data_IF_709842751263
#
_entry.id   IF_709842751263
#
_cell.length_a   1.000
_cell.length_b   1.000
_cell.length_c   1.000
_cell.angle_alpha   90.00
_cell.angle_beta   90.00
_cell.angle_gamma   90.00
#
_symmetry.space_group_name_H-M   'P 1'
#
loop_
_entity.id
_entity.type
_entity.pdbx_description
1 polymer ?
#
# COMPACT_ATOMS: atom_id res chain seq x y z
N UNK A 1 -29.79 26.45 -19.50
CA UNK A 1 -28.35 26.61 -20.31
C UNK A 1 -27.03 27.00 -18.54
N UNK A 2 -27.40 27.93 -18.44
CA UNK A 2 -26.20 28.20 -17.72
C UNK A 2 -26.04 27.35 -16.37
N UNK A 3 -27.06 27.35 -15.37
CA UNK A 3 -27.22 26.33 -14.40
C UNK A 3 -27.05 24.82 -14.49
N UNK A 4 -26.83 24.54 -15.63
CA UNK A 4 -26.53 22.83 -16.14
C UNK A 4 -25.74 22.89 -16.31
N UNK A 5 -25.22 24.00 -17.20
CA UNK A 5 -23.23 24.29 -16.91
C UNK A 5 -22.62 24.49 -15.95
N UNK A 6 -22.76 24.87 -15.03
CA UNK A 6 -22.28 25.02 -13.52
C UNK A 6 -22.21 23.48 -12.83
N UNK A 7 -23.64 22.75 -13.18
CA UNK A 7 -23.72 21.18 -12.48
C UNK A 7 -22.83 20.66 -13.43
N UNK A 8 -22.40 20.59 -14.71
CA UNK A 8 -21.21 19.79 -15.55
C UNK A 8 -20.10 20.40 -15.25
N UNK A 9 -19.67 21.35 -14.89
CA UNK A 9 -18.25 22.05 -14.09
C UNK A 9 -17.98 21.47 -12.82
N UNK A 10 -18.60 21.07 -11.76
CA UNK A 10 -19.20 20.66 -10.63
C UNK A 10 -19.10 19.17 -10.46
N UNK A 11 -19.42 18.79 -11.75
CA UNK A 11 -19.11 17.01 -11.68
C UNK A 11 -17.74 17.14 -12.03
N UNK A 12 -17.39 17.74 -13.16
CA UNK A 12 -16.14 17.70 -13.81
C UNK A 12 -14.88 17.91 -12.47
N UNK A 13 -15.02 18.55 -12.03
CA UNK A 13 -14.17 19.15 -10.82
C UNK A 13 -14.43 17.80 -9.51
N UNK A 14 -15.29 17.29 -9.49
CA UNK A 14 -14.96 15.98 -8.72
C UNK A 14 -14.82 14.86 -8.85
N UNK A 15 -14.68 14.51 -9.97
CA UNK A 15 -14.18 13.84 -10.80
C UNK A 15 -12.79 13.77 -11.03
N UNK A 16 -12.29 14.63 -11.14
CA UNK A 16 -10.73 14.75 -11.06
C UNK A 16 -10.18 14.53 -9.54
N UNK A 17 -10.84 14.14 -8.36
CA UNK A 17 -10.14 13.88 -7.09
C UNK A 17 -10.11 12.63 -7.08
N UNK A 18 -10.58 11.76 -8.29
CA UNK A 18 -10.61 10.42 -7.60
C UNK A 18 -9.49 9.54 -7.85
N UNK A 19 -8.20 10.51 -8.76
CA UNK A 19 -6.76 9.67 -8.57
C UNK A 19 -5.65 9.80 -8.00
N UNK A 20 -6.01 10.05 -7.03
CA UNK A 20 -5.31 10.72 -5.60
C UNK A 20 -4.69 9.61 -4.54
N UNK A 21 -5.50 8.62 -4.44
CA UNK A 21 -5.30 7.72 -3.47
C UNK A 21 -5.23 6.23 -3.75
N UNK A 22 -4.02 6.18 -4.89
CA UNK A 22 -3.29 5.35 -4.93
C UNK A 22 -2.58 4.99 -3.81
N UNK A 23 -2.59 3.76 -2.84
CA UNK A 23 -2.02 3.20 -1.69
C UNK A 23 -0.81 3.26 -1.98
N UNK A 24 0.30 3.99 -1.33
CA UNK A 24 1.65 3.82 -1.03
C UNK A 24 2.06 2.28 -1.70
N UNK A 25 3.00 2.05 -2.32
CA UNK A 25 3.42 0.35 -2.71
C UNK A 25 4.00 0.08 -1.41
N UNK A 26 3.69 -1.18 -0.91
CA UNK A 26 4.85 -2.17 0.25
C UNK A 26 5.96 -2.10 -0.65
N UNK A 27 7.01 -1.57 0.57
CA UNK A 27 8.26 -1.85 0.29
C UNK A 27 9.34 -3.12 0.14
N UNK A 28 9.90 -3.42 -0.79
CA UNK A 28 10.54 -4.52 -0.63
C UNK A 28 11.71 -4.42 0.30
N UNK A 29 12.52 -5.03 0.79
CA UNK A 29 13.76 -5.51 1.64
C UNK A 29 14.79 -5.02 0.55
N UNK A 30 16.07 -4.50 1.36
CA UNK A 30 17.38 -4.40 0.49
C UNK A 30 17.66 -5.81 0.69
N UNK A 31 18.83 -5.71 -0.44
CA UNK A 31 19.80 -7.26 -0.26
C UNK A 31 20.56 -7.34 1.17
N UNK A 32 20.92 -9.05 1.28
CA UNK A 32 21.47 -9.11 2.95
C UNK A 32 20.69 -8.68 3.93
N UNK A 33 19.24 -8.77 3.79
CA UNK A 33 18.77 -8.93 4.73
C UNK A 33 18.14 -10.27 5.60
N UNK A 34 17.42 -10.12 6.59
CA UNK A 34 17.08 -11.07 7.05
C UNK A 34 16.26 -12.02 6.13
N UNK A 35 17.02 -13.41 6.00
CA UNK A 35 16.22 -13.91 4.66
C UNK A 35 14.53 -14.39 5.13
N UNK A 36 14.10 -14.77 6.23
CA UNK A 36 13.06 -15.26 6.88
C UNK A 36 11.91 -14.05 7.16
N UNK A 37 12.77 -12.68 7.12
CA UNK A 37 12.01 -11.57 7.60
C UNK A 37 11.38 -11.05 6.07
N UNK A 38 12.37 -11.10 5.40
CA UNK A 38 12.41 -10.77 3.42
C UNK A 38 11.07 -11.67 2.85
N UNK A 39 11.22 -13.31 3.75
CA UNK A 39 10.00 -13.91 3.20
C UNK A 39 8.89 -13.62 3.45
N UNK A 40 8.27 -13.45 4.72
CA UNK A 40 7.30 -12.87 5.09
C UNK A 40 6.78 -11.54 4.69
N UNK A 41 8.07 -10.74 4.11
CA UNK A 41 7.71 -9.55 3.81
C UNK A 41 7.65 -9.19 2.05
N UNK A 42 8.04 -10.58 1.47
CA UNK A 42 7.47 -10.60 0.03
C UNK A 42 6.17 -11.65 -0.20
N UNK A 43 5.89 -12.32 0.89
CA UNK A 43 4.00 -13.06 1.22
C UNK A 43 3.90 -11.82 1.16
N UNK A 44 4.16 -11.46 2.15
CA UNK A 44 2.52 -9.88 2.80
C UNK A 44 2.61 -8.99 1.44
N UNK A 45 3.84 -8.23 0.37
CA UNK A 45 3.52 -7.54 -0.96
C UNK A 45 2.54 -8.29 -1.44
N UNK A 46 2.78 -9.54 -1.51
CA UNK A 46 1.86 -10.80 -2.65
C UNK A 46 0.44 -10.33 -2.35
N UNK A 47 0.44 -10.17 -1.03
CA UNK A 47 -1.03 -10.20 -0.58
C UNK A 47 -1.46 -8.76 -0.70
N UNK A 48 -1.16 -7.64 -0.09
CA UNK A 48 -0.96 -6.85 -0.45
C UNK A 48 -2.02 -6.29 -2.06
N UNK A 49 -1.07 -6.54 -2.79
CA UNK A 49 -1.28 -6.50 -4.78
C UNK A 49 -2.49 -7.17 -4.84
N UNK A 50 -2.95 -7.86 -4.04
CA UNK A 50 -4.19 -8.86 -4.31
C UNK A 50 -5.44 -8.24 -3.28
N UNK A 51 -5.21 -7.20 -2.52
CA UNK A 51 -6.19 -6.27 -1.80
C UNK A 51 -6.49 -6.91 -0.65
N UNK A 52 -5.68 -8.30 -0.37
CA UNK A 52 -5.88 -9.08 0.80
C UNK A 52 -5.31 -8.53 2.06
N UNK A 53 -5.65 -6.97 1.96
CA UNK A 53 -4.76 -6.47 3.15
C UNK A 53 -4.65 -7.21 4.60
N UNK A 54 -6.05 -7.70 5.50
CA UNK A 54 -5.50 -8.08 6.46
C UNK A 54 -4.93 -9.83 6.61
N UNK A 55 -4.45 -10.14 5.63
CA UNK A 55 -3.61 -11.22 5.27
C UNK A 55 -1.98 -10.59 5.24
N UNK A 56 -2.13 -9.26 4.11
CA UNK A 56 -0.68 -8.88 4.15
C UNK A 56 -0.01 -8.34 5.71
N UNK A 57 -0.95 -7.47 6.17
CA UNK A 57 -0.41 -7.47 7.79
C UNK A 57 -0.41 -8.41 8.38
N UNK A 58 -0.52 -9.25 8.75
CA UNK A 58 -0.03 -10.99 9.42
C UNK A 58 1.63 -10.84 9.22
N UNK A 59 1.41 -10.80 7.42
CA UNK A 59 3.18 -11.21 7.00
C UNK A 59 3.71 -10.05 7.67
N UNK A 60 3.88 -8.43 7.66
CA UNK A 60 4.58 -7.65 7.86
C UNK A 60 4.61 -7.62 9.07
N UNK A 61 3.73 -8.05 9.98
CA UNK A 61 4.28 -8.08 11.42
C UNK A 61 5.11 -9.30 11.46
N UNK A 62 5.26 -10.12 11.23
CA UNK A 62 5.76 -11.33 11.21
C UNK A 62 7.42 -11.49 10.60
N UNK A 63 7.03 -10.31 9.44
CA UNK A 63 8.82 -9.44 9.20
C UNK A 63 9.95 -8.98 10.16
N UNK A 64 8.47 -7.39 10.57
CA UNK A 64 8.87 -6.58 11.96
C UNK A 64 9.48 -7.55 13.34
N UNK A 65 8.73 -8.55 13.76
CA UNK A 65 9.17 -9.27 14.21
C UNK A 65 10.49 -10.33 14.44
N UNK A 66 10.48 -10.60 13.10
CA UNK A 66 11.87 -11.47 12.69
C UNK A 66 13.21 -10.73 12.75
N UNK A 67 13.19 -9.21 12.27
CA UNK A 67 14.01 -8.48 11.86
C UNK A 67 13.15 -7.47 12.37
N UNK A 68 13.50 -6.12 13.45
CA UNK A 68 12.86 -5.04 13.04
C UNK A 68 14.38 -4.55 13.01
N UNK A 69 15.22 -4.56 12.82
CA UNK A 69 16.28 -3.37 12.14
C UNK A 69 16.24 -3.24 11.02
N UNK A 70 15.09 -3.46 9.90
CA UNK A 70 14.56 -3.09 8.72
C UNK A 70 13.77 -2.32 8.57
N UNK A 71 13.86 -1.10 8.11
CA UNK A 71 12.84 0.25 8.40
C UNK A 71 11.82 -0.33 7.52
N UNK A 72 11.84 -1.12 6.27
CA UNK A 72 10.76 -1.07 5.31
C UNK A 72 9.83 -2.17 5.96
N UNK A 73 10.23 -2.99 6.75
CA UNK A 73 9.42 -3.51 7.68
C UNK A 73 7.98 -2.86 8.60
N UNK A 74 9.13 -2.07 9.25
CA UNK A 74 7.95 -1.03 10.16
C UNK A 74 7.23 -0.61 8.96
N UNK A 75 7.78 0.25 8.12
CA UNK A 75 6.72 1.00 6.67
C UNK A 75 5.97 -0.50 6.56
N UNK A 76 5.58 -0.66 5.96
CA UNK A 76 4.72 -2.03 5.64
C UNK A 76 3.83 -2.62 6.68
N UNK A 77 4.05 -2.27 8.22
CA UNK A 77 3.37 -2.66 8.86
C UNK A 77 1.99 -1.94 9.08
#
# INVERSE_FOLDING_TARGET
MKKLSFIFALLFITSLYSGVFAADPALKFPSGANAEANKHNEEGISHYNQGHFDIALKHFQMASKTDSSVGEAHYNE
#
